data_IF_542934781891
#
_entry.id   IF_542934781891
#
_cell.length_a   1.000
_cell.length_b   1.000
_cell.length_c   1.000
_cell.angle_alpha   90.00
_cell.angle_beta   90.00
_cell.angle_gamma   90.00
#
_symmetry.space_group_name_H-M   'P 1'
#
loop_
_entity.id
_entity.type
_entity.pdbx_description
1 polymer ?
#
# COMPACT_ATOMS: atom_id res chain seq x y z
N UNK A 1 -4.11 -5.52 18.58
CA UNK A 1 -3.31 -6.40 19.68
C UNK A 1 -3.48 -7.99 19.18
N UNK A 2 -4.60 -8.37 19.27
CA UNK A 2 -5.13 -10.18 19.07
C UNK A 2 -4.24 -10.38 17.61
N UNK A 3 -3.94 -10.11 16.30
CA UNK A 3 -3.93 -10.77 15.07
C UNK A 3 -2.25 -10.50 15.21
N UNK A 4 -1.73 -9.85 15.99
CA UNK A 4 -0.26 -9.71 16.32
C UNK A 4 0.52 -10.77 17.74
N UNK A 5 -0.50 -11.13 18.40
CA UNK A 5 -0.30 -12.65 19.41
C UNK A 5 -0.67 -13.40 18.36
N UNK A 6 -1.04 -14.02 17.50
CA UNK A 6 -1.36 -14.64 17.23
C UNK A 6 -0.48 -15.28 16.14
N UNK A 7 -0.17 -14.55 14.95
CA UNK A 7 0.30 -14.52 13.98
C UNK A 7 2.49 -13.81 13.79
N UNK A 8 2.60 -13.35 15.12
CA UNK A 8 3.90 -12.73 15.35
C UNK A 8 3.60 -11.50 14.62
N UNK A 9 5.02 -10.75 14.63
CA UNK A 9 4.74 -9.32 14.41
C UNK A 9 6.20 -9.65 12.92
N UNK A 10 5.94 -8.85 12.05
CA UNK A 10 6.89 -8.89 10.61
C UNK A 10 7.68 -7.39 10.02
N UNK A 11 8.72 -8.06 9.69
CA UNK A 11 10.03 -7.20 9.57
C UNK A 11 10.52 -7.63 8.21
N UNK A 12 10.90 -6.80 7.23
CA UNK A 12 11.60 -7.10 5.90
C UNK A 12 12.27 -6.52 5.42
N UNK A 13 13.72 -6.07 5.13
CA UNK A 13 14.02 -5.14 4.52
C UNK A 13 13.63 -4.71 3.00
N UNK A 14 13.82 -3.06 2.79
CA UNK A 14 13.39 -2.86 1.54
C UNK A 14 14.77 -3.22 0.99
N UNK A 15 15.44 -3.14 0.60
CA UNK A 15 17.04 -3.83 0.28
C UNK A 15 18.36 -3.71 0.83
N UNK A 16 19.32 -4.48 0.69
CA UNK A 16 20.65 -4.97 0.90
C UNK A 16 21.35 -3.31 1.55
N UNK A 17 21.16 -2.53 0.92
CA UNK A 17 21.63 -0.99 0.65
C UNK A 17 21.10 -0.31 1.53
N UNK A 18 19.85 -0.37 1.46
CA UNK A 18 18.29 0.75 2.13
C UNK A 18 18.10 -0.17 3.29
N UNK A 19 18.21 -0.06 4.61
CA UNK A 19 18.44 -1.09 5.77
C UNK A 19 16.86 -0.71 6.80
N UNK A 20 16.04 -0.22 5.70
CA UNK A 20 15.05 0.12 6.67
C UNK A 20 13.70 -0.81 6.31
N UNK A 21 13.52 -0.96 7.72
CA UNK A 21 12.40 -2.51 7.45
C UNK A 21 10.72 -1.59 7.19
N UNK A 22 9.62 -2.58 6.37
CA UNK A 22 8.51 -2.31 5.72
C UNK A 22 8.56 -1.36 5.19
N UNK A 23 9.54 -0.12 4.56
CA UNK A 23 9.85 1.20 3.58
C UNK A 23 8.53 1.43 3.20
N UNK A 24 7.29 1.88 3.77
CA UNK A 24 6.11 1.56 3.50
C UNK A 24 5.36 2.06 2.35
N UNK A 25 6.04 2.93 1.66
CA UNK A 25 5.89 3.97 0.09
C UNK A 25 6.22 2.94 -0.66
N UNK A 26 7.00 2.10 -0.59
CA UNK A 26 7.75 0.81 -1.75
C UNK A 26 6.97 -0.52 -0.94
N UNK A 27 6.50 -0.66 -0.19
CA UNK A 27 5.98 -1.92 0.50
C UNK A 27 4.13 -1.57 0.18
N UNK A 28 3.40 -0.36 -0.61
CA UNK A 28 2.35 -0.15 -1.21
C UNK A 28 2.42 -0.93 -2.57
N UNK A 29 4.17 -1.11 -2.92
CA UNK A 29 3.81 -1.96 -4.27
C UNK A 29 4.04 -3.30 -3.97
N UNK A 30 5.00 -4.04 -3.23
CA UNK A 30 5.32 -5.07 -2.79
C UNK A 30 4.37 -5.74 -2.17
N UNK A 31 3.49 -5.46 -0.70
CA UNK A 31 2.06 -6.27 -0.73
C UNK A 31 1.12 -6.60 -1.29
N UNK A 32 1.21 -6.59 -2.71
CA UNK A 32 0.39 -7.52 -3.37
C UNK A 32 0.86 -8.80 -3.51
N UNK A 33 2.52 -9.16 -3.17
CA UNK A 33 2.73 -10.47 -2.59
C UNK A 33 2.56 -11.14 -1.31
N UNK A 34 2.57 -10.03 -0.53
CA UNK A 34 1.90 -11.07 1.05
C UNK A 34 0.49 -11.17 0.73
N UNK A 35 -0.42 -9.94 0.94
CA UNK A 35 -1.59 -9.97 0.65
C UNK A 35 -2.73 -11.04 -0.04
N UNK A 36 -1.73 -11.62 -1.10
CA UNK A 36 -2.13 -12.92 -2.03
C UNK A 36 -1.54 -14.22 -1.31
N UNK A 37 -0.76 -14.25 -0.91
CA UNK A 37 0.29 -15.42 -0.18
C UNK A 37 -0.13 -15.79 1.45
N UNK A 38 0.21 -14.52 2.07
CA UNK A 38 0.11 -14.71 3.40
C UNK A 38 -0.43 -13.89 3.59
N UNK A 39 -2.21 -12.97 3.86
CA UNK A 39 -2.97 -12.65 4.46
C UNK A 39 -2.69 -12.05 5.90
N UNK A 40 -2.86 -13.12 6.56
CA UNK A 40 -2.42 -12.61 7.80
C UNK A 40 -1.71 -12.06 8.61
N UNK A 41 -0.23 -12.34 7.83
CA UNK A 41 0.76 -11.49 7.85
C UNK A 41 1.33 -10.47 7.29
N UNK A 42 0.59 -9.80 6.46
CA UNK A 42 -0.21 -8.30 5.59
C UNK A 42 -0.96 -7.96 6.89
N UNK A 43 -1.96 -8.23 7.09
CA UNK A 43 -2.69 -7.32 8.47
C UNK A 43 -2.33 -7.14 9.54
N UNK A 44 -1.00 -8.32 10.33
CA UNK A 44 -0.50 -7.95 11.00
C UNK A 44 1.06 -6.90 11.10
N UNK A 45 1.27 -6.80 10.00
CA UNK A 45 2.13 -5.99 9.43
C UNK A 45 1.43 -4.28 9.63
N UNK A 46 0.26 -4.40 8.84
CA UNK A 46 -0.60 -3.14 8.81
C UNK A 46 -1.60 -2.84 9.98
N UNK A 47 -1.10 -3.44 11.05
CA UNK A 47 -1.35 -3.11 12.21
C UNK A 47 -0.48 -2.52 13.15
N UNK A 48 0.76 -2.97 13.02
CA UNK A 48 1.91 -2.45 13.28
C UNK A 48 1.72 -1.05 12.55
N UNK A 49 1.59 -0.23 11.46
CA UNK A 49 1.78 0.54 11.33
C UNK A 49 0.62 1.16 11.60
N UNK A 50 -0.68 0.78 11.77
CA UNK A 50 -1.68 1.74 12.15
C UNK A 50 -1.03 1.81 13.78
N UNK A 51 -0.39 1.21 14.81
CA UNK A 51 -0.31 1.69 15.77
C UNK A 51 0.67 2.39 16.34
N UNK A 52 1.72 2.75 15.03
CA UNK A 52 3.06 3.74 14.82
C UNK A 52 2.26 5.22 14.55
N UNK A 53 0.87 5.51 14.02
CA UNK A 53 0.91 6.56 13.33
C UNK A 53 0.48 7.34 14.70
N UNK A 54 0.16 7.28 15.24
CA UNK A 54 0.01 8.03 16.72
C UNK A 54 1.00 8.39 17.56
N UNK A 55 2.01 7.67 17.41
CA UNK A 55 3.03 7.74 18.24
C UNK A 55 4.32 9.02 17.84
N UNK A 56 4.90 9.13 18.60
CA UNK A 56 5.61 10.29 18.78
C UNK A 56 7.51 9.98 18.92
N UNK A 57 8.23 10.93 18.34
CA UNK A 57 9.75 10.15 18.70
C UNK A 57 10.27 11.97 18.81
N UNK A 58 10.64 12.75 19.72
CA UNK A 58 10.86 13.85 19.88
C UNK A 58 12.68 13.95 19.46
N UNK A 59 13.01 13.03 19.27
CA UNK A 59 14.47 12.75 18.51
C UNK A 59 15.26 14.16 17.50
N UNK A 60 15.32 15.62 17.96
CA UNK A 60 16.05 15.75 16.56
C UNK A 60 16.80 15.66 15.84
N UNK A 61 16.07 15.35 14.51
CA UNK A 61 17.87 14.75 13.52
C UNK A 61 17.64 15.66 12.53
N UNK A 62 18.84 15.94 12.29
CA UNK A 62 19.22 16.48 10.67
C UNK A 62 19.31 15.50 9.47
N UNK A 63 18.25 16.42 8.40
CA UNK A 63 18.11 15.61 7.38
C UNK A 63 19.26 15.65 6.33
N UNK A 64 19.54 14.61 5.64
CA UNK A 64 21.18 14.91 4.97
C UNK A 64 20.49 15.91 3.57
N UNK A 65 18.94 15.70 2.95
CA UNK A 65 18.51 16.67 2.11
C UNK A 65 19.23 18.20 2.01
N UNK A 66 18.50 18.42 2.58
CA UNK A 66 18.55 20.17 2.77
C UNK A 66 19.14 20.73 4.18
N UNK A 67 20.05 19.75 4.96
CA UNK A 67 20.35 20.56 6.39
C UNK A 67 19.22 20.64 7.66
N UNK A 68 18.12 20.71 7.05
CA UNK A 68 16.83 21.06 7.95
C UNK A 68 16.70 20.03 9.39
N UNK A 69 16.42 20.14 10.39
CA UNK A 69 16.28 19.58 11.36
C UNK A 69 14.46 19.32 11.74
N UNK A 70 13.92 17.91 11.94
CA UNK A 70 12.91 17.84 12.79
C UNK A 70 12.79 16.84 13.58
N UNK A 71 11.77 16.49 14.26
CA UNK A 71 11.29 15.57 15.01
C UNK A 71 11.23 14.22 14.24
N UNK A 72 12.25 12.93 14.99
CA UNK A 72 11.94 11.71 14.30
C UNK A 72 10.99 10.96 13.65
N UNK A 73 9.94 11.24 14.48
CA UNK A 73 8.32 11.10 14.40
C UNK A 73 7.91 12.24 14.45
N UNK A 74 6.66 12.73 13.79
CA UNK A 74 5.65 13.70 13.99
C UNK A 74 4.16 12.42 14.62
N UNK A 75 3.15 12.93 15.14
CA UNK A 75 2.14 12.40 15.39
C UNK A 75 1.49 12.59 14.06
N UNK A 76 0.52 11.50 14.15
CA UNK A 76 -0.55 11.34 13.31
C UNK A 76 -0.01 11.51 11.85
N UNK A 77 1.11 11.09 11.36
CA UNK A 77 1.67 10.82 10.20
C UNK A 77 2.37 9.13 9.84
N UNK A 78 1.94 8.28 9.12
CA UNK A 78 2.47 7.19 8.64
C UNK A 78 3.98 7.08 8.91
N UNK A 79 4.79 6.74 9.20
CA UNK A 79 5.63 6.14 8.85
C UNK A 79 6.66 6.04 7.98
N UNK A 80 7.71 6.36 7.38
CA UNK A 80 8.34 5.92 6.21
C UNK A 80 8.27 4.24 6.01
N UNK A 81 9.34 3.89 7.44
CA UNK A 81 9.58 2.49 7.83
C UNK A 81 9.52 2.64 9.56
N UNK A 82 9.90 1.11 9.68
CA UNK A 82 9.41 0.53 11.18
C UNK A 82 10.98 0.61 11.66
N UNK A 83 12.20 0.92 11.17
CA UNK A 83 13.40 1.09 11.81
C UNK A 83 14.24 0.68 11.47
N UNK A 84 15.50 0.65 11.88
CA UNK A 84 16.88 -0.43 11.12
C UNK A 84 17.36 -1.38 12.04
N UNK A 85 18.08 -2.66 10.93
CA UNK A 85 18.38 -3.31 11.70
C UNK A 85 19.13 -3.28 13.09
N UNK A 86 20.10 -1.95 13.24
CA UNK A 86 21.35 -1.66 14.06
C UNK A 86 20.41 -1.04 15.12
N UNK A 87 19.19 -0.73 15.14
CA UNK A 87 18.26 0.14 16.00
C UNK A 87 17.29 -0.88 17.25
N UNK A 88 16.32 -0.41 17.66
CA UNK A 88 15.13 -0.78 18.04
C UNK A 88 14.25 -1.10 17.30
N UNK A 89 13.84 -1.91 15.91
CA UNK A 89 12.38 -1.77 14.88
C UNK A 89 11.25 -1.62 16.16
N UNK A 90 10.06 -1.05 15.51
CA UNK A 90 8.98 -0.87 15.61
C UNK A 90 8.83 0.71 17.27
N UNK A 91 10.07 0.51 17.51
CA UNK A 91 9.93 1.55 18.62
C UNK A 91 10.37 3.02 18.12
N UNK A 92 11.93 2.51 17.47
CA UNK A 92 12.49 3.45 16.86
C UNK A 92 12.33 3.60 15.53
N UNK A 93 11.31 4.24 14.75
CA UNK A 93 10.84 4.19 13.60
C UNK A 93 11.05 5.35 12.61
N UNK A 94 11.05 5.23 11.68
CA UNK A 94 11.87 6.10 10.97
C UNK A 94 13.67 6.49 10.58
N UNK A 95 13.62 5.16 10.37
CA UNK A 95 15.56 5.36 10.34
C UNK A 95 15.69 5.66 9.26
N UNK A 96 15.11 6.17 8.00
CA UNK A 96 15.65 6.96 7.13
C UNK A 96 15.73 8.50 7.30
N UNK A 97 16.66 9.32 6.78
CA UNK A 97 17.68 10.32 7.29
C UNK A 97 17.02 11.12 6.14
N UNK A 98 17.15 11.19 5.36
CA UNK A 98 17.34 12.19 3.80
C UNK A 98 16.16 13.29 3.83
N UNK A 99 15.15 12.76 3.61
CA UNK A 99 13.87 13.67 3.91
C UNK A 99 12.85 14.03 5.27
N UNK A 100 12.54 14.98 5.59
CA UNK A 100 11.28 15.10 6.74
C UNK A 100 10.17 14.23 5.65
N UNK A 101 9.90 13.03 6.22
CA UNK A 101 8.65 12.14 5.85
C UNK A 101 7.63 12.06 6.06
N UNK A 102 7.53 12.93 7.38
CA UNK A 102 6.39 13.65 7.62
C UNK A 102 5.14 14.26 6.79
N UNK A 103 6.09 15.29 5.92
CA UNK A 103 5.37 16.06 4.70
C UNK A 103 5.45 15.43 3.67
N UNK A 104 5.72 13.98 3.34
CA UNK A 104 5.55 13.56 2.25
C UNK A 104 4.20 13.47 2.05
N UNK A 105 3.43 13.29 0.63
CA UNK A 105 2.07 13.46 -0.22
C UNK A 105 1.76 11.91 0.09
N UNK A 106 2.45 10.99 -0.14
CA UNK A 106 2.05 9.77 -0.77
C UNK A 106 1.93 8.60 0.08
N UNK A 107 2.70 8.56 1.92
CA UNK A 107 2.49 7.76 2.45
C UNK A 107 1.43 7.80 3.55
N UNK A 108 0.96 9.06 4.23
CA UNK A 108 -0.28 8.76 4.42
C UNK A 108 -1.57 8.22 3.23
N UNK A 109 -1.96 8.47 2.12
CA UNK A 109 -2.58 7.99 1.20
C UNK A 109 -2.81 6.52 0.72
N UNK A 110 -1.17 6.20 0.61
CA UNK A 110 -0.99 5.05 0.66
C UNK A 110 -1.46 4.17 1.93
N UNK A 111 -1.43 4.54 3.56
CA UNK A 111 -1.65 3.66 3.62
C UNK A 111 -3.51 3.64 3.67
N UNK A 112 -4.16 4.23 3.56
CA UNK A 112 -5.57 4.20 3.53
C UNK A 112 -6.05 3.50 2.05
N UNK A 113 -5.03 3.49 0.94
CA UNK A 113 -5.38 2.57 0.15
C UNK A 113 -5.14 1.07 0.33
N UNK A 114 -3.90 0.94 0.85
CA UNK A 114 -3.58 -0.66 1.00
C UNK A 114 -4.80 -1.05 2.32
N UNK A 115 -5.21 -0.26 3.42
CA UNK A 115 -6.47 -0.83 4.20
C UNK A 115 -7.30 -0.91 3.27
N UNK A 116 -7.55 -0.51 2.51
CA UNK A 116 -9.33 -0.72 1.48
C UNK A 116 -9.20 -2.39 0.62
N UNK A 117 -7.64 -1.94 -0.14
CA UNK A 117 -7.45 -3.23 -0.69
C UNK A 117 -7.40 -4.42 0.15
N UNK A 118 -6.73 -4.32 1.13
CA UNK A 118 -6.30 -5.20 2.34
C UNK A 118 -8.07 -5.89 2.90
N UNK A 119 -8.88 -4.87 3.42
CA UNK A 119 -10.54 -4.93 3.51
C UNK A 119 -10.79 -5.69 2.08
N UNK A 120 -10.95 -5.53 1.30
CA UNK A 120 -11.36 -6.16 0.34
C UNK A 120 -11.23 -7.37 -0.25
N UNK A 121 -9.98 -7.82 -0.36
CA UNK A 121 -9.06 -9.10 -0.36
C UNK A 121 -9.45 -10.03 0.74
N UNK A 122 -9.70 -10.41 2.12
CA UNK A 122 -9.90 -10.68 3.09
C UNK A 122 -11.58 -10.77 2.87
N UNK A 123 -11.91 -9.76 2.33
CA UNK A 123 -13.49 -9.79 2.08
C UNK A 123 -14.19 -11.43 1.08
N UNK A 124 -13.15 -10.84 -0.07
CA UNK A 124 -13.52 -11.49 -1.09
C UNK A 124 -13.10 -13.54 -0.57
N UNK A 125 -12.25 -13.24 0.45
CA UNK A 125 -12.14 -14.78 0.89
C UNK A 125 -12.71 -15.20 2.06
N UNK A 126 -13.51 -14.00 2.72
CA UNK A 126 -14.80 -14.74 3.62
C UNK A 126 -15.98 -15.29 2.72
N UNK A 127 -16.17 -14.40 1.30
CA UNK A 127 -16.89 -14.88 0.70
C UNK A 127 -17.15 -16.26 -0.26
N UNK A 128 -15.91 -16.46 -0.88
CA UNK A 128 -15.13 -17.91 -1.18
C UNK A 128 -15.69 -18.63 -0.09
N UNK A 129 -15.29 -18.61 1.26
CA UNK A 129 -15.26 -20.07 2.42
C UNK A 129 -16.84 -19.68 2.62
N UNK A 130 -17.37 -18.79 2.67
CA UNK A 130 -19.05 -19.11 2.97
C UNK A 130 -19.76 -20.26 1.86
N UNK A 131 -19.15 -19.73 0.66
CA UNK A 131 -19.83 -20.07 -0.52
C UNK A 131 -19.64 -21.74 -0.41
N UNK A 132 -18.12 -22.57 -0.15
CA UNK A 132 -17.63 -23.16 0.36
C UNK A 132 -17.81 -24.37 1.31
N UNK A 133 -18.28 -23.40 2.37
CA UNK A 133 -19.01 -24.06 3.30
C UNK A 133 -20.49 -25.04 3.34
N UNK A 134 -20.95 -24.41 2.41
CA UNK A 134 -22.10 -25.52 1.32
C UNK A 134 -21.46 -26.93 0.99
N UNK A 135 -20.17 -26.65 0.70
CA UNK A 135 -19.42 -28.06 0.23
C UNK A 135 -18.23 -28.82 1.19
N UNK A 136 -17.93 -28.02 2.22
CA UNK A 136 -17.33 -28.49 3.44
C UNK A 136 -17.10 -27.60 4.97
N UNK A 137 -17.80 -28.63 5.82
CA UNK A 137 -18.07 -28.45 7.36
C UNK A 137 -17.39 -27.74 8.41
N UNK A 138 -16.80 -26.90 7.83
CA UNK A 138 -15.28 -26.46 9.19
C UNK A 138 -14.16 -24.85 9.20
N UNK A 139 -15.31 -23.99 9.48
CA UNK A 139 -14.22 -23.08 9.44
C UNK A 139 -15.44 -22.09 10.82
N UNK A 140 -14.52 -21.76 11.69
CA UNK A 140 -15.03 -21.00 12.59
C UNK A 140 -14.56 -19.44 12.84
N UNK A 141 -15.57 -18.41 12.98
CA UNK A 141 -14.38 -16.92 12.86
C UNK A 141 -13.78 -16.40 14.44
N UNK A 142 -12.39 -15.70 14.27
CA UNK A 142 -12.09 -15.76 15.75
C UNK A 142 -12.82 -15.22 16.52
N UNK A 143 -13.20 -15.44 17.63
CA UNK A 143 -14.05 -14.85 18.79
C UNK A 143 -13.18 -14.42 19.89
N UNK A 144 -13.43 -14.12 21.21
CA UNK A 144 -12.39 -14.16 22.12
C UNK A 144 -12.67 -15.12 23.22
N UNK A 145 -13.18 -16.20 22.71
CA UNK A 145 -13.74 -17.37 23.86
C UNK A 145 -12.61 -18.49 22.77
N UNK A 146 -12.97 -18.91 21.77
CA UNK A 146 -11.42 -19.44 20.80
C UNK A 146 -10.30 -19.19 20.93
N UNK A 147 -9.92 -17.90 21.34
CA UNK A 147 -8.68 -17.27 22.10
C UNK A 147 -8.14 -17.76 23.09
N UNK A 148 -9.12 -17.99 24.09
CA UNK A 148 -8.75 -18.42 25.88
C UNK A 148 -7.92 -19.97 25.47
N UNK A 149 -8.83 -20.34 24.60
CA UNK A 149 -8.46 -21.96 24.47
C UNK A 149 -6.99 -22.40 23.77
N UNK A 150 -6.81 -21.52 23.09
CA UNK A 150 -5.82 -21.58 22.33
C UNK A 150 -4.69 -21.23 23.21
N UNK A 151 -4.35 -20.37 24.16
CA UNK A 151 -3.58 -20.21 24.80
C UNK A 151 -3.39 -21.05 26.08
N UNK A 152 -4.33 -21.99 26.43
CA UNK A 152 -4.44 -23.01 27.55
C UNK A 152 -3.67 -24.41 27.48
N UNK A 153 -3.88 -24.27 26.00
CA UNK A 153 -3.36 -25.81 25.43
C UNK A 153 -2.18 -26.17 25.21
N UNK A 154 -1.39 -25.45 25.16
CA UNK A 154 0.16 -25.63 24.72
C UNK A 154 1.15 -26.58 25.42
N UNK A 155 0.30 -27.74 26.20
CA UNK A 155 1.37 -29.11 26.79
C UNK A 155 0.95 -29.78 25.98
N UNK A 156 2.29 -30.20 25.51
CA UNK A 156 2.48 -31.62 24.78
C UNK A 156 1.27 -32.12 23.13
N UNK A 157 1.67 -32.34 21.78
CA UNK A 157 1.86 -33.40 21.49
C UNK A 157 2.13 -33.52 19.91
N UNK A 158 2.65 -34.70 19.42
CA UNK A 158 3.64 -34.89 18.07
C UNK A 158 3.28 -34.16 16.78
N UNK A 159 4.14 -34.20 16.11
CA UNK A 159 4.29 -34.47 14.49
C UNK A 159 3.23 -35.62 13.91
N UNK A 160 2.52 -34.89 12.65
CA UNK A 160 2.14 -35.84 11.47
C UNK A 160 2.11 -35.49 10.30
N UNK A 161 2.63 -36.09 8.92
CA UNK A 161 2.80 -35.35 7.96
C UNK A 161 1.82 -35.54 6.80
N UNK A 162 2.05 -34.96 5.74
CA UNK A 162 1.69 -34.83 4.32
C UNK A 162 -0.09 -35.49 3.91
N UNK A 163 -0.32 -33.34 3.32
CA UNK A 163 -0.57 -33.55 2.23
C UNK A 163 -1.37 -32.12 1.43
N UNK A 164 -0.57 -31.79 0.76
CA UNK A 164 -1.06 -29.69 0.10
C UNK A 164 -1.94 -28.69 0.49
N UNK A 165 -1.74 -28.30 1.32
CA UNK A 165 -2.91 -27.20 1.69
C UNK A 165 -1.88 -25.75 1.42
N UNK A 166 -2.86 -24.88 0.47
CA UNK A 166 -2.34 -23.74 0.13
C UNK A 166 -1.93 -22.92 1.45
N UNK A 167 -0.64 -22.23 1.33
CA UNK A 167 -0.15 -21.70 2.52
C UNK A 167 -0.56 -20.55 2.99
N UNK A 168 -2.14 -20.00 2.48
CA UNK A 168 -2.58 -18.54 2.81
C UNK A 168 -2.98 -18.69 4.37
N UNK A 169 -3.36 -20.05 5.23
CA UNK A 169 -3.93 -20.35 5.94
C UNK A 169 -3.53 -20.84 7.31
N UNK A 170 -3.14 -19.69 8.11
CA UNK A 170 -2.62 -21.25 9.90
C UNK A 170 -4.28 -22.53 10.08
N UNK A 171 -3.23 -23.49 9.94
CA UNK A 171 -4.32 -24.68 10.68
C UNK A 171 -3.42 -24.27 12.04
N UNK A 172 -4.55 -24.62 12.73
CA UNK A 172 -4.17 -24.28 14.62
C UNK A 172 -3.82 -26.13 14.65
N UNK A 173 -2.72 -26.74 14.27
CA UNK A 173 -2.44 -28.41 14.13
C UNK A 173 -2.85 -28.61 15.62
N UNK A 174 -3.44 -28.42 16.80
CA UNK A 174 -3.95 -28.72 17.82
C UNK A 174 -5.81 -29.01 17.53
N UNK A 175 -6.26 -28.41 16.80
CA UNK A 175 -7.69 -28.79 16.56
C UNK A 175 -8.11 -28.55 14.86
N UNK A 176 -7.26 -28.86 14.28
CA UNK A 176 -7.38 -28.78 12.76
C UNK A 176 -8.06 -27.25 11.69
N UNK A 177 -8.46 -26.18 12.82
CA UNK A 177 -8.88 -25.08 11.95
C UNK A 177 -8.00 -24.15 11.55
N UNK A 178 -8.80 -23.27 10.83
CA UNK A 178 -8.17 -22.12 10.12
C UNK A 178 -8.65 -20.49 10.15
N UNK A 179 -8.08 -19.75 10.68
CA UNK A 179 -8.76 -18.38 11.67
C UNK A 179 -7.95 -17.42 10.38
N UNK A 180 -9.13 -16.52 9.65
CA UNK A 180 -9.03 -15.59 8.97
C UNK A 180 -9.70 -14.57 9.95
N UNK A 181 -8.72 -13.10 9.61
CA UNK A 181 -9.04 -11.97 10.63
C UNK A 181 -10.65 -11.47 9.96
N UNK A 182 -11.75 -10.87 10.59
CA UNK A 182 -13.13 -10.61 9.84
C UNK A 182 -12.67 -9.19 8.96
N UNK A 183 -13.40 -9.56 7.76
CA UNK A 183 -13.27 -8.18 6.94
C UNK A 183 -13.60 -6.79 7.61
N UNK A 184 -14.85 -7.08 8.39
CA UNK A 184 -15.51 -5.73 8.52
C UNK A 184 -14.82 -5.33 10.08
N UNK A 185 -14.62 -6.66 10.58
CA UNK A 185 -13.89 -5.83 11.88
C UNK A 185 -12.50 -5.12 11.69
N UNK A 186 -11.85 -5.53 10.79
CA UNK A 186 -10.48 -5.21 10.36
C UNK A 186 -10.93 -3.69 9.86
N UNK A 187 -11.74 -3.38 8.67
CA UNK A 187 -12.10 -2.53 8.64
C UNK A 187 -12.47 -1.50 9.53
N UNK A 188 -13.48 -1.88 10.83
CA UNK A 188 -13.56 -1.00 11.75
C UNK A 188 -12.43 -0.58 12.83
N UNK A 189 -11.58 -1.57 12.77
CA UNK A 189 -10.12 -1.11 13.68
C UNK A 189 -9.26 -0.34 12.83
N UNK A 190 -9.39 -0.27 11.46
CA UNK A 190 -8.18 0.66 10.78
C UNK A 190 -9.18 1.99 10.42
N UNK A 191 -10.68 1.83 10.42
CA UNK A 191 -11.23 3.09 9.52
C UNK A 191 -10.70 4.83 10.56
N UNK A 192 -10.97 4.36 11.92
CA UNK A 192 -10.56 5.58 12.95
C UNK A 192 -9.35 6.39 12.58
N UNK A 193 -8.14 5.47 12.51
CA UNK A 193 -6.71 6.22 11.87
C UNK A 193 -6.61 6.21 10.16
N UNK A 194 -7.60 5.83 9.66
CA UNK A 194 -7.39 6.50 8.19
C UNK A 194 -8.08 7.85 8.41
N UNK A 195 -9.20 7.67 8.84
CA UNK A 195 -9.51 9.60 9.21
C UNK A 195 -8.61 10.14 9.77
N UNK A 196 -7.60 10.05 10.77
CA UNK A 196 -6.66 10.48 11.31
C UNK A 196 -5.21 11.17 10.73
N UNK A 197 -5.17 10.14 9.13
CA UNK A 197 -4.00 10.67 8.53
C UNK A 197 -4.42 11.47 7.08
N UNK A 198 -5.82 11.08 7.31
CA UNK A 198 -6.53 11.72 5.91
C UNK A 198 -7.15 12.95 6.58
N UNK A 199 -7.53 13.56 7.53
CA UNK A 199 -7.11 14.92 8.47
C UNK A 199 -6.26 15.55 7.55
N UNK A 200 -4.67 15.32 8.23
CA UNK A 200 -3.76 15.62 8.06
C UNK A 200 -3.36 15.49 6.25
N UNK A 201 -4.03 14.89 5.78
CA UNK A 201 -3.31 15.04 4.38
C UNK A 201 -4.36 15.70 3.56
N UNK A 202 -5.24 16.47 4.12
CA UNK A 202 -6.22 17.69 3.85
C UNK A 202 -5.81 18.97 3.49
N UNK A 203 -4.60 19.33 4.47
CA UNK A 203 -4.34 20.51 4.63
C UNK A 203 -3.16 20.74 4.00
N UNK A 204 -2.60 19.74 2.73
CA UNK A 204 -2.05 19.58 1.83
C UNK A 204 -2.75 20.37 0.63
N UNK A 205 -3.68 20.86 0.35
CA UNK A 205 -4.70 21.26 -0.55
C UNK A 205 -5.01 22.51 0.29
N UNK A 206 -3.88 23.56 -0.32
CA UNK A 206 -3.79 25.42 0.22
C UNK A 206 -4.56 26.20 -0.94
N UNK A 207 -5.31 25.53 -2.14
CA UNK A 207 -5.99 26.35 -3.12
C UNK A 207 -7.82 25.90 -2.81
N UNK A 208 -7.69 24.66 -2.23
CA UNK A 208 -9.12 24.43 -2.03
C UNK A 208 -9.74 23.98 -3.03
N UNK A 209 -9.19 23.35 -4.13
CA UNK A 209 -9.33 22.82 -5.75
C UNK A 209 -9.96 21.53 -5.54
N UNK A 210 -9.47 20.47 -4.27
CA UNK A 210 -10.01 19.22 -4.01
C UNK A 210 -8.42 18.58 -4.20
N UNK A 211 -7.55 19.41 -4.80
CA UNK A 211 -6.28 18.26 -5.20
C UNK A 211 -5.08 19.03 -3.77
N UNK A 212 -4.04 18.02 -3.38
CA UNK A 212 -3.04 17.90 -2.71
C UNK A 212 -1.52 19.31 -3.29
N UNK A 213 -1.26 20.07 -2.91
CA UNK A 213 -0.10 20.02 -3.93
C UNK A 213 1.05 19.49 -3.03
N UNK A 214 2.38 19.05 -4.22
CA UNK A 214 3.80 18.92 -3.97
C UNK A 214 4.44 20.41 -3.64
N UNK A 215 5.56 20.09 -2.48
CA UNK A 215 6.33 20.92 -1.69
C UNK A 215 7.15 21.93 -2.94
N UNK A 216 7.72 21.58 -3.96
CA UNK A 216 8.58 21.66 -5.26
C UNK A 216 9.90 21.05 -4.35
N UNK A 217 10.19 20.36 -3.02
CA UNK A 217 10.87 19.62 -2.88
C UNK A 217 10.34 18.16 -2.79
N UNK A 218 11.25 16.87 -3.23
CA UNK A 218 11.15 15.70 -2.92
C UNK A 218 10.54 15.25 -1.53
N UNK A 219 8.91 15.20 -2.09
CA UNK A 219 8.17 14.80 -0.93
C UNK A 219 7.25 13.20 -0.99
N UNK A 220 8.06 12.64 -1.68
CA UNK A 220 6.99 11.02 -2.42
C UNK A 220 8.17 10.03 -2.60
N UNK A 221 7.58 8.80 -2.76
CA UNK A 221 8.89 7.76 -2.77
C UNK A 221 9.73 8.02 -4.29
N UNK A 222 9.70 8.71 -5.31
CA UNK A 222 10.75 8.95 -6.19
C UNK A 222 11.40 10.58 -5.11
N UNK A 223 12.18 10.09 -4.31
CA UNK A 223 12.85 10.75 -2.91
C UNK A 223 13.85 12.03 -3.69
N UNK A 224 14.53 11.75 -4.96
CA UNK A 224 15.17 12.76 -5.73
C UNK A 224 14.41 13.54 -7.03
N UNK A 225 13.25 13.01 -6.98
CA UNK A 225 12.58 13.63 -7.92
C UNK A 225 11.31 14.78 -7.28
N UNK A 226 11.71 16.36 -7.43
CA UNK A 226 10.92 16.97 -7.36
C UNK A 226 9.69 17.27 -8.41
N UNK A 227 8.33 16.94 -7.47
CA UNK A 227 7.34 17.41 -8.25
C UNK A 227 6.48 18.90 -7.45
N UNK A 228 6.31 19.82 -7.97
CA UNK A 228 5.21 21.11 -8.10
C UNK A 228 4.27 21.19 -7.99
N UNK A 229 3.55 21.92 -7.12
CA UNK A 229 1.80 21.99 -7.29
C UNK A 229 1.31 20.51 -7.31
N UNK A 230 0.16 20.65 -7.85
CA UNK A 230 -0.74 19.25 -7.97
C UNK A 230 0.29 18.39 -8.99
N UNK A 231 0.61 17.37 -8.36
CA UNK A 231 1.12 16.46 -9.76
C UNK A 231 0.26 15.23 -9.85
N UNK A 232 0.40 14.28 -11.25
CA UNK A 232 -0.24 12.86 -11.14
C UNK A 232 -0.36 12.17 -10.15
N UNK A 233 0.47 11.57 -9.79
CA UNK A 233 1.46 10.91 -8.77
C UNK A 233 0.34 10.91 -8.00
N UNK A 234 0.58 11.96 -6.70
CA UNK A 234 0.30 12.29 -5.65
C UNK A 234 -1.34 13.00 -5.91
N UNK A 235 -1.69 13.84 -6.43
CA UNK A 235 -2.83 14.11 -6.69
C UNK A 235 -3.66 12.83 -7.14
N UNK A 236 -3.40 11.99 -8.02
CA UNK A 236 -4.30 10.56 -8.51
C UNK A 236 -3.88 9.89 -6.81
N UNK A 237 -3.62 9.45 -6.02
CA UNK A 237 -3.40 8.89 -5.16
C UNK A 237 -4.42 9.49 -3.71
N UNK A 238 -4.08 10.52 -4.14
CA UNK A 238 -4.93 11.73 -3.30
C UNK A 238 -6.70 11.40 -3.17
N UNK A 239 -6.60 11.43 -4.99
CA UNK A 239 -8.33 11.19 -5.16
C UNK A 239 -8.75 9.82 -4.91
N UNK A 240 -7.81 8.65 -5.43
CA UNK A 240 -8.38 7.41 -4.68
C UNK A 240 -8.62 7.02 -3.47
N UNK A 241 -7.34 8.16 -2.29
CA UNK A 241 -7.86 7.96 -1.21
C UNK A 241 -9.31 8.58 -0.74
N UNK A 242 -9.82 9.23 -1.37
CA UNK A 242 -10.76 10.18 -0.61
C UNK A 242 -12.02 9.03 -1.62
N UNK A 243 -11.73 8.56 -2.11
CA UNK A 243 -12.70 7.59 -3.06
C UNK A 243 -13.00 6.55 -1.87
N UNK A 244 -12.09 5.53 -1.50
CA UNK A 244 -12.35 4.29 -0.41
C UNK A 244 -12.79 5.46 0.22
N UNK A 245 -12.43 6.21 1.02
CA UNK A 245 -12.52 6.65 2.58
C UNK A 245 -14.68 6.87 2.55
N UNK A 246 -14.91 7.49 1.12
CA UNK A 246 -16.33 7.55 1.24
C UNK A 246 -17.33 6.19 1.14
N UNK A 247 -16.55 5.36 0.17
CA UNK A 247 -16.92 4.02 0.38
C UNK A 247 -16.93 3.03 1.85
N UNK A 248 -15.85 3.27 2.35
CA UNK A 248 -15.25 3.13 4.23
C UNK A 248 -16.56 3.64 5.06
N UNK A 249 -16.84 5.24 4.82
CA UNK A 249 -17.66 5.78 5.48
C UNK A 249 -19.12 5.53 5.20
N UNK A 250 -19.45 4.57 4.33
CA UNK A 250 -20.60 4.20 3.58
C UNK A 250 -20.67 2.69 4.14
N UNK A 251 -20.26 2.07 4.30
CA UNK A 251 -20.09 0.46 4.74
C UNK A 251 -19.86 0.82 6.45
N UNK A 252 -19.39 1.49 7.04
CA UNK A 252 -19.81 1.76 8.16
C UNK A 252 -20.06 2.46 8.92
N UNK A 253 -21.46 3.30 8.14
CA UNK A 253 -22.42 4.27 8.26
C UNK A 253 -22.21 5.64 9.30
N UNK A 254 -21.05 5.97 8.40
CA UNK A 254 -20.66 7.36 8.75
C UNK A 254 -21.32 8.58 7.61
N UNK A 255 -22.14 9.00 6.89
CA UNK A 255 -22.71 9.64 6.49
C UNK A 255 -22.41 10.52 6.21
N UNK A 256 -22.37 11.85 7.03
CA UNK A 256 -21.66 12.99 7.27
C UNK A 256 -19.81 12.90 6.18
N UNK A 257 -18.86 11.85 6.72
CA UNK A 257 -18.16 11.53 6.19
C UNK A 257 -17.62 11.29 5.02
N UNK A 258 -19.30 10.14 4.54
CA UNK A 258 -19.13 9.68 3.07
C UNK A 258 -19.39 10.96 2.10
N UNK A 259 -20.23 12.35 2.42
CA UNK A 259 -20.62 13.38 1.77
C UNK A 259 -19.66 14.10 1.76
N UNK A 260 -18.50 14.17 3.05
CA UNK A 260 -17.29 15.17 2.77
C UNK A 260 -16.00 14.76 1.63
N UNK A 261 -15.56 13.16 1.91
CA UNK A 261 -15.23 12.79 0.88
C UNK A 261 -15.48 13.03 -0.40
N UNK A 262 -16.78 12.55 -0.64
CA UNK A 262 -17.33 12.43 -2.01
C UNK A 262 -17.48 14.09 -2.79
N UNK A 263 -17.56 14.86 -2.06
CA UNK A 263 -17.78 16.58 -2.25
C UNK A 263 -16.14 16.72 -2.52
N UNK A 264 -14.95 16.52 -1.76
CA UNK A 264 -13.64 16.82 -2.38
C UNK A 264 -13.48 15.97 -3.44
N UNK A 265 -13.45 14.73 -3.51
CA UNK A 265 -12.98 14.04 -4.65
C UNK A 265 -13.97 14.42 -6.05
N UNK A 266 -15.07 14.86 -6.09
CA UNK A 266 -15.98 15.60 -7.36
C UNK A 266 -14.51 16.74 -7.67
N UNK A 267 -14.86 17.79 -6.72
CA UNK A 267 -14.12 18.88 -7.03
C UNK A 267 -12.33 18.57 -7.81
N UNK A 268 -11.67 17.89 -7.03
CA UNK A 268 -10.48 17.28 -7.48
C UNK A 268 -10.18 16.67 -8.73
N UNK A 269 -11.55 16.07 -8.62
CA UNK A 269 -11.51 15.09 -10.10
C UNK A 269 -11.75 16.07 -11.26
N UNK A 270 -12.44 17.04 -11.43
CA UNK A 270 -12.77 18.30 -11.86
C UNK A 270 -11.43 18.61 -12.20
N UNK A 271 -10.97 19.36 -10.93
CA UNK A 271 -9.34 19.94 -11.31
C UNK A 271 -7.83 19.54 -11.55
N UNK A 272 -7.89 17.65 -11.64
CA UNK A 272 -6.61 17.03 -12.10
C UNK A 272 -7.34 17.03 -13.90
N UNK A 273 -8.19 16.89 -14.11
CA UNK A 273 -8.71 17.00 -15.48
C UNK A 273 -8.27 18.15 -15.80
N UNK A 274 -8.67 18.99 -15.31
CA UNK A 274 -8.68 20.77 -16.11
C UNK A 274 -6.53 21.56 -16.00
N UNK A 275 -6.02 20.73 -14.77
CA UNK A 275 -4.96 20.93 -14.65
C UNK A 275 -3.88 20.11 -15.35
N UNK A 276 -3.59 19.04 -15.45
CA UNK A 276 -2.67 18.02 -16.19
C UNK A 276 -3.62 17.09 -16.98
N UNK A 277 -4.64 16.64 -17.55
CA UNK A 277 -4.87 16.72 -18.61
C UNK A 277 -4.40 17.16 -20.10
N UNK A 278 -3.35 16.48 -20.74
CA UNK A 278 -2.62 17.37 -21.85
C UNK A 278 -3.33 17.02 -23.10
N UNK A 279 -4.38 15.94 -23.27
CA UNK A 279 -5.07 15.78 -24.21
C UNK A 279 -4.23 14.40 -24.49
N UNK A 280 -2.81 13.70 -24.39
CA UNK A 280 -2.46 12.38 -25.08
C UNK A 280 -2.53 11.66 -23.73
N UNK A 281 -1.90 12.38 -22.38
CA UNK A 281 -1.65 11.71 -21.25
C UNK A 281 -1.73 12.64 -20.16
N UNK A 282 -1.42 12.09 -19.17
CA UNK A 282 -1.27 13.44 -17.73
C UNK A 282 -0.19 13.99 -17.46
N UNK A 283 -0.30 14.93 -17.43
CA UNK A 283 1.06 15.92 -16.98
C UNK A 283 1.48 15.36 -15.74
N UNK A 284 3.34 15.64 -16.24
CA UNK A 284 3.83 14.86 -14.66
C UNK A 284 2.96 16.07 -13.57
N UNK A 285 3.41 16.57 -13.00
CA UNK A 285 2.90 18.11 -12.22
C UNK A 285 2.25 19.57 -13.29
N UNK A 286 2.41 20.29 -12.62
CA UNK A 286 1.66 21.86 -12.96
C UNK A 286 2.82 22.34 -12.93
N UNK A 287 4.39 22.18 -12.99
CA UNK A 287 5.38 22.70 -13.23
C UNK A 287 5.60 22.96 -15.13
N UNK A 288 4.70 22.39 -15.25
CA UNK A 288 4.41 22.51 -16.96
C UNK A 288 6.01 21.64 -17.82
N UNK A 289 6.15 20.83 -16.91
CA UNK A 289 7.78 19.78 -17.43
C UNK A 289 6.86 18.90 -18.64
N UNK A 290 7.67 18.67 -19.96
CA UNK A 290 6.89 17.70 -20.95
C UNK A 290 7.84 16.25 -20.32
N UNK A 291 7.30 15.77 -19.46
CA UNK A 291 7.75 14.36 -18.56
C UNK A 291 6.36 13.45 -18.71
N UNK A 292 6.42 12.17 -19.20
CA UNK A 292 5.46 11.49 -19.35
C UNK A 292 6.27 9.96 -18.21
N UNK A 293 5.59 10.44 -17.08
CA UNK A 293 6.02 9.44 -15.78
C UNK A 293 4.98 7.97 -16.14
N UNK A 294 5.94 7.01 -16.11
CA UNK A 294 4.96 5.67 -16.02
C UNK A 294 4.37 5.20 -15.30
N UNK A 295 4.41 5.93 -14.00
CA UNK A 295 3.40 5.76 -12.82
C UNK A 295 2.03 6.43 -12.76
N UNK A 296 2.34 7.47 -13.57
CA UNK A 296 0.93 8.53 -13.96
C UNK A 296 0.03 7.95 -13.77
N UNK A 297 -0.32 6.82 -13.23
CA UNK A 297 -1.68 5.65 -13.38
C UNK A 297 -1.94 5.15 -12.21
N UNK A 298 -0.52 5.53 -11.70
CA UNK A 298 -0.58 4.37 -10.24
C UNK A 298 -2.02 3.99 -8.93
N UNK A 299 -2.74 5.22 -8.94
CA UNK A 299 -3.53 5.19 -8.44
C UNK A 299 -5.36 4.53 -9.36
N UNK A 300 -4.87 4.92 -10.22
CA UNK A 300 -5.85 3.58 -11.08
C UNK A 300 -5.67 2.18 -11.26
N UNK A 301 -4.24 2.19 -11.38
CA UNK A 301 -4.12 0.49 -11.09
C UNK A 301 -4.40 0.00 -9.77
N UNK A 302 -4.30 0.81 -8.74
CA UNK A 302 -4.49 0.50 -7.45
C UNK A 302 -6.14 0.17 -7.01
N UNK A 303 -6.66 1.18 -7.49
CA UNK A 303 -8.79 1.13 -7.43
C UNK A 303 -8.69 0.05 -7.85
N UNK A 304 -8.18 -0.40 -9.33
CA UNK A 304 -8.58 -1.67 -10.05
C UNK A 304 -8.30 -3.06 -9.02
N UNK A 305 -7.28 -3.00 -8.16
CA UNK A 305 -6.48 -3.69 -7.20
C UNK A 305 -7.60 -3.74 -6.06
N UNK A 306 -8.39 -2.96 -5.47
CA UNK A 306 -9.23 -2.50 -4.72
C UNK A 306 -10.66 -3.08 -5.35
N UNK A 307 -10.81 -3.67 -6.76
CA UNK A 307 -11.91 -3.89 -7.37
C UNK A 307 -12.98 -2.95 -7.72
N UNK A 308 -12.67 -1.88 -8.38
CA UNK A 308 -13.21 -0.82 -8.50
C UNK A 308 -12.69 -0.55 -10.12
N UNK A 309 -13.03 0.22 -10.84
CA UNK A 309 -12.87 0.32 -12.20
C UNK A 309 -12.39 2.01 -12.38
N UNK A 310 -13.54 3.14 -13.31
CA UNK A 310 -12.87 3.86 -13.52
C UNK A 310 -13.40 5.17 -12.61
N UNK A 311 -13.51 5.05 -11.47
CA UNK A 311 -13.73 5.89 -10.59
C UNK A 311 -12.89 7.45 -10.68
N UNK A 312 -12.24 7.51 -10.65
CA UNK A 312 -11.15 8.59 -10.73
C UNK A 312 -10.77 9.41 -12.39
N UNK A 313 -10.61 8.35 -13.55
CA UNK A 313 -10.14 8.74 -14.87
C UNK A 313 -10.85 8.29 -15.63
N UNK A 314 -11.48 8.87 -17.02
CA UNK A 314 -12.51 8.54 -17.45
C UNK A 314 -11.30 7.67 -18.45
N UNK A 315 -12.23 5.86 -18.71
CA UNK A 315 -11.63 5.22 -19.41
C UNK A 315 -10.86 5.28 -21.11
N UNK A 316 -11.61 6.07 -21.46
CA UNK A 316 -10.66 6.43 -22.84
C UNK A 316 -9.23 7.10 -22.24
N UNK A 317 -9.30 7.77 -21.07
CA UNK A 317 -8.21 8.69 -21.25
C UNK A 317 -7.02 7.96 -20.77
N UNK A 318 -7.63 6.72 -19.46
CA UNK A 318 -6.47 5.90 -19.13
C UNK A 318 -5.98 5.15 -20.35
N UNK A 319 -6.28 4.79 -20.89
CA UNK A 319 -6.21 3.95 -22.31
C UNK A 319 -5.26 4.66 -22.67
N UNK A 320 -5.14 5.70 -23.57
CA UNK A 320 -4.26 6.85 -24.24
C UNK A 320 -3.53 6.94 -23.55
N UNK A 321 -3.75 7.58 -22.11
CA UNK A 321 -2.46 7.45 -21.57
C UNK A 321 -1.42 6.02 -21.37
N UNK A 322 -2.09 5.29 -20.97
CA UNK A 322 -1.33 3.94 -21.12
C UNK A 322 -0.62 3.46 -22.37
N UNK A 323 -1.16 3.85 -23.52
CA UNK A 323 -0.58 3.88 -25.13
C UNK A 323 0.47 4.84 -25.10
N UNK A 324 0.42 5.59 -24.35
CA UNK A 324 1.44 6.88 -24.43
C UNK A 324 2.59 5.95 -23.90
N UNK A 325 2.15 5.69 -22.78
CA UNK A 325 3.34 4.68 -22.07
C UNK A 325 3.98 3.81 -22.59
N UNK A 326 3.82 3.28 -23.07
CA UNK A 326 3.59 1.79 -24.23
C UNK A 326 4.85 2.68 -24.95
N UNK A 327 4.07 3.02 -25.56
CA UNK A 327 5.03 3.73 -27.04
C UNK A 327 6.58 4.38 -26.86
N UNK A 328 6.32 4.79 -25.42
CA UNK A 328 8.08 5.71 -25.20
C UNK A 328 8.14 4.56 -24.11
N UNK A 329 8.80 2.90 -24.27
CA UNK A 329 9.22 2.16 -23.42
C UNK A 329 9.21 2.05 -21.92
N UNK A 330 8.55 1.32 -21.94
CA UNK A 330 8.62 0.84 -20.40
C UNK A 330 8.66 -0.82 -20.04
N UNK A 331 7.67 -1.81 -20.70
CA UNK A 331 7.20 -2.79 -20.12
C UNK A 331 8.45 -4.11 -20.81
N UNK A 332 9.11 -3.84 -21.84
CA UNK A 332 9.63 -4.72 -22.74
C UNK A 332 11.20 -5.18 -22.37
N UNK A 333 11.99 -3.83 -21.57
CA UNK A 333 13.05 -3.30 -21.38
C UNK A 333 13.80 -4.20 -20.12
N UNK A 334 13.17 -4.03 -19.34
CA UNK A 334 13.25 -4.46 -17.97
C UNK A 334 13.55 -6.58 -17.83
N UNK A 335 12.75 -7.08 -18.54
CA UNK A 335 12.84 -8.59 -18.36
C UNK A 335 14.08 -8.99 -19.26
N UNK A 336 14.46 -8.68 -20.57
CA UNK A 336 15.64 -8.58 -21.57
C UNK A 336 16.71 -7.99 -20.59
N UNK A 337 16.77 -7.06 -19.66
CA UNK A 337 18.11 -6.05 -19.00
C UNK A 337 18.39 -7.27 -17.60
N UNK A 338 17.52 -7.90 -17.06
CA UNK A 338 17.44 -8.99 -15.88
C UNK A 338 18.18 -9.82 -16.58
N UNK A 339 17.53 -10.46 -17.13
CA UNK A 339 17.93 -12.17 -17.45
C UNK A 339 19.04 -12.48 -18.72
N UNK A 340 19.13 -11.59 -19.63
CA UNK A 340 19.70 -11.88 -20.65
C UNK A 340 21.10 -11.00 -20.52
N UNK A 341 20.98 -9.57 -19.78
CA UNK A 341 21.91 -8.99 -19.74
C UNK A 341 22.66 -8.65 -18.82
N UNK A 342 22.38 -8.33 -17.79
CA UNK A 342 23.01 -7.97 -15.89
C UNK A 342 22.88 -9.41 -15.42
N UNK A 343 22.01 -10.36 -15.32
CA UNK A 343 22.37 -11.51 -14.46
C UNK A 343 21.44 -11.24 -13.14
N UNK A 344 20.32 -10.93 -12.89
CA UNK A 344 20.02 -10.55 -11.38
C UNK A 344 18.87 -11.49 -11.14
N UNK A 345 18.43 -12.10 -11.74
CA UNK A 345 17.36 -13.11 -11.49
C UNK A 345 17.14 -13.33 -9.93
N UNK A 346 17.81 -13.17 -8.72
CA UNK A 346 17.51 -13.42 -7.44
C UNK A 346 17.71 -12.17 -6.70
N UNK A 347 18.17 -11.44 -7.39
CA UNK A 347 19.08 -9.86 -6.75
C UNK A 347 17.89 -8.90 -7.20
N UNK A 348 17.07 -9.14 -7.75
CA UNK A 348 16.10 -7.78 -8.34
C UNK A 348 16.14 -6.57 -8.15
N UNK A 349 17.04 -5.77 -9.05
CA UNK A 349 17.06 -4.43 -7.98
C UNK A 349 15.41 -3.24 -8.10
N UNK A 350 15.90 -2.26 -7.25
CA UNK A 350 15.29 -1.24 -7.40
C UNK A 350 15.06 -0.32 -9.11
N UNK A 351 16.00 -0.53 -9.26
CA UNK A 351 16.09 0.32 -10.94
C UNK A 351 17.48 -0.14 -11.78
N UNK A 352 17.06 -0.12 -12.96
CA UNK A 352 18.35 -0.24 -14.07
C UNK A 352 17.86 0.95 -14.86
N UNK A 353 19.52 1.07 -14.91
CA UNK A 353 20.11 2.71 -16.07
C UNK A 353 20.38 1.57 -17.36
N UNK A 354 20.02 2.91 -18.52
CA UNK A 354 20.60 2.66 -19.59
C UNK A 354 21.31 1.31 -20.22
N UNK A 355 22.54 1.85 -19.66
CA UNK A 355 24.08 1.23 -19.82
C UNK A 355 24.29 0.08 -18.24
N UNK A 356 24.04 -0.95 -19.01
CA UNK A 356 24.08 -2.54 -17.87
C UNK A 356 24.35 -2.14 -16.13
N UNK A 357 23.99 -1.21 -15.81
CA UNK A 357 24.06 -0.64 -14.34
C UNK A 357 22.98 -0.25 -13.79
N UNK A 358 22.91 -1.07 -12.20
CA UNK A 358 21.68 -1.05 -11.52
C UNK A 358 22.05 -0.38 -10.31
N UNK A 359 20.84 -0.42 -9.21
CA UNK A 359 20.97 0.21 -7.92
C UNK A 359 19.38 -0.58 -6.69
N UNK A 360 20.73 -0.30 -6.01
CA UNK A 360 20.05 -1.29 -5.19
C UNK A 360 19.19 -2.77 -5.00
N UNK A 361 20.33 -3.64 -4.96
CA UNK A 361 19.88 -5.04 -5.43
C UNK A 361 18.95 -5.69 -4.19
N UNK A 362 18.07 -7.13 -4.68
CA UNK A 362 17.85 -7.49 -3.39
C UNK A 362 16.38 -6.70 -2.86
N UNK A 363 15.80 -5.87 -3.71
CA UNK A 363 14.80 -5.10 -3.42
C UNK A 363 13.54 -5.49 -3.49
N UNK A 364 12.63 -5.04 -2.55
CA UNK A 364 11.10 -5.26 -2.18
C UNK A 364 10.56 -4.84 -3.71
N UNK A 365 10.50 -3.68 -4.13
CA UNK A 365 9.10 -3.25 -4.95
C UNK A 365 9.14 -4.27 -6.11
N UNK A 366 9.89 -5.13 -6.10
CA UNK A 366 9.46 -5.98 -7.30
C UNK A 366 8.37 -7.03 -7.10
N UNK A 367 8.37 -7.44 -6.02
CA UNK A 367 7.17 -8.16 -5.54
C UNK A 367 5.77 -7.84 -5.91
N UNK A 368 6.02 -6.61 -6.30
CA UNK A 368 4.54 -6.16 -6.85
C UNK A 368 4.10 -6.89 -8.70
N UNK A 369 4.85 -7.67 -8.91
CA UNK A 369 4.75 -8.75 -9.93
C UNK A 369 3.46 -9.69 -9.64
N UNK A 370 3.19 -9.87 -8.48
CA UNK A 370 2.25 -10.82 -7.83
C UNK A 370 1.05 -9.66 -7.96
N UNK A 371 0.94 -8.42 -8.73
CA UNK A 371 -0.87 -7.66 -8.78
C UNK A 371 -1.12 -8.67 -10.30
N UNK A 372 0.27 -8.64 -11.03
CA UNK A 372 -0.19 -9.57 -12.28
C UNK A 372 -1.53 -10.28 -12.66
N UNK A 373 -1.06 -11.68 -11.30
CA UNK A 373 -1.41 -12.70 -11.21
C UNK A 373 -2.96 -12.47 -10.53
N UNK A 374 -2.88 -11.48 -9.44
CA UNK A 374 -4.34 -11.04 -8.95
C UNK A 374 -5.15 -10.60 -10.35
N UNK A 375 -4.70 -9.64 -11.19
CA UNK A 375 -5.35 -9.14 -12.22
C UNK A 375 -5.89 -10.30 -12.74
N UNK A 376 -5.10 -10.99 -13.51
CA UNK A 376 -5.40 -12.55 -14.09
C UNK A 376 -6.16 -13.19 -13.53
N UNK A 377 -6.26 -13.60 -12.05
CA UNK A 377 -7.66 -14.16 -11.28
C UNK A 377 -9.07 -13.62 -11.36
N UNK A 378 -8.78 -12.42 -10.94
CA UNK A 378 -9.80 -11.53 -11.68
C UNK A 378 -10.95 -11.66 -12.98
N UNK A 379 -9.90 -11.30 -13.90
CA UNK A 379 -10.24 -11.58 -15.71
C UNK A 379 -10.70 -13.22 -15.46
N UNK A 380 -10.58 -14.05 -15.32
CA UNK A 380 -11.09 -15.43 -15.34
C UNK A 380 -12.42 -15.55 -14.76
N UNK A 381 -12.81 -14.57 -14.25
CA UNK A 381 -14.20 -14.42 -12.65
C UNK A 381 -15.15 -13.68 -13.70
N UNK A 382 -14.48 -12.59 -14.17
CA UNK A 382 -15.18 -11.95 -15.11
C UNK A 382 -16.04 -12.55 -16.37
N UNK A 383 -15.02 -13.27 -17.08
CA UNK A 383 -15.41 -14.18 -18.55
C UNK A 383 -15.94 -15.22 -18.44
N UNK A 384 -15.94 -15.94 -17.11
CA UNK A 384 -17.17 -16.96 -16.58
C UNK A 384 -18.64 -16.50 -16.07
#
# INVERSE_FOLDING_TARGET
>A
MLIKRAYGRFLYLEGHEYRMYNTYDVHFYASHALINLWPNLQVSLQYDFKDSITQKNSEIRKHLYDGKTCERKIENTVPHDLGDPAENPWLQMNAYPIHDVSEWRDLNTKFILQVYRDFSIIRDFEQINSDNTSKFSSIEFIDKESLSDMIMGSGNQRIVDKSKKSASMYINETNGKVYLMSSIKYLKDMYPICKVVMEKTLKFDLDGDGLIENSSSPDQTYDTWVMSGPSIYCGGLFLASLHVMSVMANILDHPDDCIKYSDILDKGRKALEDKLWNGKYYSFDTSGTNIIMSDQLCSHWYLRSCGFDYEIFPKAKVQRALRSIFENNTAGGLYNSMTENIGLAFETPEAVYEKSCYRSIGYMRPLSIWSMQSAYERSKKLNN
#
